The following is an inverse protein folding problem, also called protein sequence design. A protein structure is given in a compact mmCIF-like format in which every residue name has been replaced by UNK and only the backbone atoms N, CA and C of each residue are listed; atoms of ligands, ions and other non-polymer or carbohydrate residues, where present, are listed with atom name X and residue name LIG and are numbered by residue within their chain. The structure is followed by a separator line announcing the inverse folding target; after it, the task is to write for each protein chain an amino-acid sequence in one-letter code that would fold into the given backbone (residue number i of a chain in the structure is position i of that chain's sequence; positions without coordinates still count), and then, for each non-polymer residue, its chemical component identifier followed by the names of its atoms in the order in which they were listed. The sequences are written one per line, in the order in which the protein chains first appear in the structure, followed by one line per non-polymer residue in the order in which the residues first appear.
data_IF_554321560150
#
_entry.id   IF_554321560150
#
_cell.length_a   1.000
_cell.length_b   1.000
_cell.length_c   1.000
_cell.angle_alpha   90.00
_cell.angle_beta   90.00
_cell.angle_gamma   90.00
#
_symmetry.space_group_name_H-M   'P 1'
#
loop_
_entity.id
_entity.type
_entity.pdbx_description
1 polymer ?
#
# COMPACT_ATOMS: atom_id res chain seq x y z
N UNK A 1 1.93 14.47 8.37
CA UNK A 1 0.65 14.22 7.27
C UNK A 1 -0.82 14.22 7.36
N UNK A 2 -1.41 14.49 6.78
CA UNK A 2 -2.53 14.25 6.97
C UNK A 2 -3.87 13.62 6.08
N UNK A 3 -4.72 13.14 6.07
CA UNK A 3 -5.59 12.32 4.96
C UNK A 3 -7.01 12.61 5.50
N UNK A 4 -7.78 13.62 4.93
CA UNK A 4 -9.15 12.93 5.53
C UNK A 4 -9.98 12.77 4.32
N UNK A 5 -10.56 11.77 4.30
CA UNK A 5 -12.27 11.33 3.54
C UNK A 5 -13.45 11.81 4.38
N UNK A 6 -14.03 12.48 3.55
CA UNK A 6 -15.07 13.35 3.44
C UNK A 6 -16.26 12.43 2.37
N UNK A 7 -17.05 11.61 3.44
CA UNK A 7 -19.04 11.59 3.10
C UNK A 7 -18.47 10.38 1.72
N UNK A 8 -17.50 9.65 1.38
CA UNK A 8 -17.00 8.76 0.50
C UNK A 8 -18.34 7.39 0.95
N UNK A 9 -18.70 7.06 -0.92
CA UNK A 9 -19.16 6.64 -1.37
C UNK A 9 -18.83 5.84 -2.38
N UNK A 10 -18.96 4.07 -2.30
CA UNK A 10 -18.31 3.41 -3.94
C UNK A 10 -19.08 2.37 -3.94
N UNK A 11 -19.81 2.46 -5.46
CA UNK A 11 -20.46 1.37 -5.47
C UNK A 11 -19.38 0.72 -7.14
N UNK A 12 -19.34 -0.55 -7.08
CA UNK A 12 -18.69 -1.15 -7.93
C UNK A 12 -19.80 -1.66 -9.15
N UNK A 13 -19.29 -1.47 -10.23
CA UNK A 13 -20.35 -1.78 -11.61
C UNK A 13 -21.50 -1.27 -11.37
N UNK A 14 -21.47 0.10 -11.21
CA UNK A 14 -22.49 1.25 -11.21
C UNK A 14 -23.20 1.71 -12.95
N UNK A 15 -24.28 1.19 -12.60
CA UNK A 15 -25.28 1.22 -13.61
C UNK A 15 -25.39 -0.17 -14.52
N UNK A 16 -24.96 -0.99 -13.72
CA UNK A 16 -25.22 -2.65 -14.62
C UNK A 16 -26.08 -3.26 -13.59
N UNK A 17 -26.57 -4.80 -13.88
CA UNK A 17 -27.81 -5.42 -13.05
C UNK A 17 -26.43 -6.23 -11.79
N UNK A 18 -25.24 -5.49 -11.74
CA UNK A 18 -24.38 -6.31 -10.85
C UNK A 18 -23.80 -5.21 -10.02
N UNK A 19 -24.38 -4.45 -9.73
CA UNK A 19 -23.88 -3.04 -8.79
C UNK A 19 -24.32 -3.84 -7.83
N UNK A 20 -22.79 -3.03 -6.77
CA UNK A 20 -22.88 -3.72 -5.64
C UNK A 20 -21.87 -2.01 -4.54
N UNK A 21 -22.62 -1.72 -3.57
CA UNK A 21 -22.50 -0.83 -2.96
C UNK A 21 -21.12 -1.57 -1.63
N UNK A 22 -20.11 -1.07 -1.75
CA UNK A 22 -18.63 -1.24 -0.83
C UNK A 22 -18.77 -0.49 0.53
N UNK A 23 -18.92 0.83 -0.11
CA UNK A 23 -18.69 2.19 1.21
C UNK A 23 -19.96 3.25 1.15
N UNK A 24 -20.56 3.36 2.33
CA UNK A 24 -21.70 4.11 2.36
C UNK A 24 -21.40 5.29 3.40
N UNK A 25 -21.57 6.51 2.84
CA UNK A 25 -21.17 7.45 3.31
C UNK A 25 -19.91 7.56 4.50
N UNK A 26 -18.96 6.61 4.03
CA UNK A 26 -17.56 7.26 5.22
C UNK A 26 -16.37 8.38 5.54
N UNK A 27 -16.60 8.60 6.73
CA UNK A 27 -15.68 9.93 6.57
C UNK A 27 -14.59 9.62 8.28
N UNK A 28 -13.48 9.75 7.92
CA UNK A 28 -12.71 9.93 9.25
C UNK A 28 -11.72 10.79 8.86
N UNK A 29 -10.54 11.11 9.68
CA UNK A 29 -9.36 11.93 9.69
C UNK A 29 -8.37 10.67 9.89
N UNK A 30 -6.75 10.89 9.25
CA UNK A 30 -5.82 10.30 9.86
C UNK A 30 -4.71 11.15 10.16
N UNK A 31 -4.55 11.57 11.16
CA UNK A 31 -3.38 12.48 11.32
C UNK A 31 -2.13 11.82 11.39
N UNK A 32 -0.71 12.33 11.68
CA UNK A 32 0.58 11.93 11.69
C UNK A 32 0.77 11.17 12.90
N UNK A 33 0.93 9.83 13.28
CA UNK A 33 1.59 9.66 13.99
C UNK A 33 0.68 8.66 14.51
N UNK A 34 -0.29 8.73 14.06
CA UNK A 34 -1.40 7.60 14.53
C UNK A 34 -1.25 6.32 13.68
N UNK A 35 -2.06 4.68 14.72
CA UNK A 35 -2.11 3.97 14.08
C UNK A 35 -3.49 3.59 14.12
N UNK A 36 -3.89 3.00 13.02
CA UNK A 36 -5.28 2.83 13.14
C UNK A 36 -5.54 1.26 12.52
N UNK A 37 -6.48 0.93 13.53
CA UNK A 37 -6.85 -0.65 13.37
C UNK A 37 -8.56 -0.71 12.60
N UNK A 38 -8.35 -0.79 11.41
CA UNK A 38 -9.79 -1.33 10.75
C UNK A 38 -10.57 -2.97 10.83
N UNK A 39 -11.49 -2.52 11.62
CA UNK A 39 -11.91 -3.96 11.80
C UNK A 39 -13.06 -4.09 11.08
N UNK A 40 -13.41 -5.71 10.76
CA UNK A 40 -14.69 -6.05 9.76
C UNK A 40 -14.66 -7.23 9.41
N UNK A 41 -16.04 -7.61 9.47
CA UNK A 41 -16.10 -9.05 8.37
C UNK A 41 -15.16 -8.99 7.02
N UNK A 42 -15.29 -10.21 6.25
CA UNK A 42 -15.11 -9.97 4.80
C UNK A 42 -16.05 -9.84 3.91
N UNK A 43 -15.72 -8.84 3.39
CA UNK A 43 -16.25 -8.38 2.39
C UNK A 43 -17.16 -7.08 3.07
N UNK A 44 -16.56 -6.91 4.38
CA UNK A 44 -17.46 -5.55 4.64
C UNK A 44 -17.06 -3.96 3.91
N UNK A 45 -15.94 -3.99 3.07
CA UNK A 45 -15.61 -2.89 2.06
C UNK A 45 -13.77 -1.98 2.43
N UNK A 46 -12.86 -2.74 3.98
CA UNK A 46 -11.57 -2.91 4.20
C UNK A 46 -11.07 -2.27 3.09
N UNK A 47 -10.73 -3.32 2.32
CA UNK A 47 -9.72 -3.57 1.38
C UNK A 47 -10.41 -2.07 0.36
N UNK A 48 -11.70 -1.82 0.00
CA UNK A 48 -12.02 -1.26 -0.81
C UNK A 48 -11.27 0.19 -0.27
N UNK A 49 -11.80 0.98 1.04
CA UNK A 49 -11.47 1.94 1.84
C UNK A 49 -9.98 1.94 1.74
N UNK A 50 -9.20 1.19 1.47
CA UNK A 50 -7.82 1.44 1.45
C UNK A 50 -7.42 1.98 0.22
N UNK A 51 -7.95 1.24 -0.50
CA UNK A 51 -7.37 1.40 -2.12
C UNK A 51 -7.55 3.19 -2.43
N UNK A 52 -8.90 3.49 -1.69
CA UNK A 52 -9.09 4.82 -1.73
C UNK A 52 -8.00 5.88 -1.19
N UNK A 53 -7.53 5.50 -0.22
CA UNK A 53 -6.43 6.65 0.80
C UNK A 53 -5.14 6.78 -0.08
N UNK A 54 -4.65 5.64 -0.90
CA UNK A 54 -3.72 6.23 -2.32
C UNK A 54 -3.90 6.47 -3.35
N UNK A 55 -5.29 6.58 -3.67
CA UNK A 55 -5.70 6.71 -5.11
C UNK A 55 -6.10 6.28 -6.28
N UNK A 56 -5.88 4.68 -5.51
CA UNK A 56 -6.08 3.80 -6.51
C UNK A 56 -7.23 3.62 -7.20
N UNK A 57 -8.63 3.31 -6.55
CA UNK A 57 -10.15 3.70 -6.68
C UNK A 57 -10.42 5.01 -6.48
N UNK A 58 -11.18 5.54 -7.73
CA UNK A 58 -11.98 6.50 -7.15
C UNK A 58 -13.27 6.70 -6.48
N UNK A 59 -13.85 7.76 -5.97
CA UNK A 59 -14.58 6.83 -4.75
C UNK A 59 -15.85 7.88 -5.96
N UNK A 60 -17.35 6.77 -5.41
CA UNK A 60 -18.52 7.13 -6.64
C UNK A 60 -19.20 8.98 -5.97
N UNK A 61 -18.79 8.95 -5.04
CA UNK A 61 -19.11 10.44 -4.18
C UNK A 61 -18.16 10.34 -2.65
N UNK A 62 -18.41 11.85 -2.76
CA UNK A 62 -17.35 12.43 -1.39
C UNK A 62 -16.18 12.61 -2.29
N UNK A 63 -14.99 13.04 -1.17
CA UNK A 63 -13.88 13.65 -1.33
C UNK A 63 -12.78 12.86 -0.41
N UNK A 64 -11.44 13.17 -1.25
CA UNK A 64 -10.24 12.58 0.21
C UNK A 64 -9.20 13.57 -0.43
N UNK A 65 -9.03 13.99 0.86
CA UNK A 65 -8.13 14.98 1.12
C UNK A 65 -6.84 14.45 1.36
N UNK A 66 -5.37 15.04 0.66
CA UNK A 66 -4.49 14.34 1.48
C UNK A 66 -3.15 15.85 2.04
N UNK A 67 -3.26 16.27 2.97
CA UNK A 67 -2.46 17.48 3.22
C UNK A 67 -3.62 18.97 2.96
N UNK A 68 -5.27 18.89 3.03
CA UNK A 68 -5.76 19.94 3.02
C UNK A 68 -5.96 20.16 1.43
N UNK A 69 -5.65 19.03 0.32
CA UNK A 69 -5.53 19.25 -0.82
C UNK A 69 -6.72 18.19 -1.56
N UNK A 70 -7.53 17.95 -2.04
CA UNK A 70 -8.78 17.00 -3.01
C UNK A 70 -7.51 16.16 -4.06
N UNK A 71 -7.32 14.78 -3.49
CA UNK A 71 -6.74 14.37 -4.63
C UNK A 71 -6.95 13.97 -5.99
N UNK A 72 -8.67 14.05 -5.69
CA UNK A 72 -8.91 14.35 -7.53
C UNK A 72 -9.16 15.57 -8.51
N UNK A 73 -8.84 16.90 -7.63
CA UNK A 73 -8.96 17.95 -8.30
C UNK A 73 -7.44 18.28 -9.33
N UNK A 74 -7.91 19.06 -10.43
CA UNK A 74 -7.34 18.91 -11.54
C UNK A 74 -5.67 19.67 -11.20
N UNK A 75 -4.86 19.06 -11.63
CA UNK A 75 -3.31 19.60 -11.41
C UNK A 75 -2.69 18.32 -10.37
N UNK A 76 -3.58 17.51 -9.29
CA UNK A 76 -3.54 17.07 -8.61
C UNK A 76 -2.12 16.18 -8.76
N UNK A 77 -0.75 15.81 -7.92
CA UNK A 77 0.43 14.82 -8.53
C UNK A 77 -0.29 13.69 -7.75
N UNK A 78 -1.21 13.02 -8.47
CA UNK A 78 -1.67 11.35 -7.79
C UNK A 78 -0.12 10.08 -8.63
N UNK A 79 1.01 10.48 -8.72
CA UNK A 79 2.31 9.50 -8.74
C UNK A 79 2.90 10.34 -7.07
N UNK A 80 2.85 11.25 -6.75
CA UNK A 80 3.53 12.17 -5.54
C UNK A 80 2.43 11.41 -4.18
N UNK A 81 1.16 11.51 -4.72
CA UNK A 81 0.28 10.74 -3.33
C UNK A 81 0.90 9.52 -3.14
N UNK A 82 0.98 8.38 -4.11
CA UNK A 82 1.19 7.36 -4.34
C UNK A 82 2.84 6.69 -3.62
N UNK A 83 3.37 7.55 -3.79
CA UNK A 83 4.77 7.34 -2.95
C UNK A 83 5.06 7.88 -1.54
N UNK A 84 3.91 8.59 -1.42
CA UNK A 84 4.23 9.00 -0.20
C UNK A 84 2.74 7.95 1.23
N UNK A 85 1.71 7.76 0.42
CA UNK A 85 0.98 6.28 0.96
C UNK A 85 0.92 4.99 0.31
N UNK A 86 2.18 4.28 0.90
CA UNK A 86 2.43 2.90 0.84
C UNK A 86 0.97 2.09 1.24
N UNK A 87 0.90 1.47 -0.31
CA UNK A 87 -0.19 0.16 -0.03
C UNK A 87 0.40 -1.11 -0.22
N UNK A 88 0.26 -2.17 0.98
CA UNK A 88 0.53 -3.16 0.72
C UNK A 88 -0.74 -4.17 0.24
N UNK A 89 -0.43 -4.79 -0.72
CA UNK A 89 -1.71 -5.91 -0.77
C UNK A 89 -1.55 -7.06 0.12
N UNK A 90 -3.22 -7.65 -0.18
CA UNK A 90 -3.12 -9.22 0.25
C UNK A 90 -2.54 -9.73 -0.93
N UNK A 91 -1.50 -10.69 -0.02
CA UNK A 91 -0.63 -11.98 -0.83
C UNK A 91 0.33 -10.60 -1.61
N UNK A 92 0.82 -10.00 -0.53
CA UNK A 92 2.51 -8.81 -1.04
C UNK A 92 3.18 -10.01 -1.88
N UNK A 93 3.42 -11.24 -1.61
CA UNK A 93 4.32 -12.29 -2.21
C UNK A 93 3.79 -12.50 -4.13
N UNK A 94 2.63 -12.05 -4.01
CA UNK A 94 2.83 -12.57 -5.64
C UNK A 94 3.06 -11.19 -6.44
N UNK A 95 3.47 -10.25 -5.47
CA UNK A 95 3.80 -8.84 -6.40
C UNK A 95 5.41 -8.94 -6.48
N UNK A 96 6.52 -9.89 -6.36
CA UNK A 96 7.78 -9.96 -6.86
C UNK A 96 7.61 -10.23 -8.29
N UNK A 97 8.58 -9.55 -8.92
CA UNK A 97 8.97 -10.18 -10.46
C UNK A 97 9.97 -9.74 -10.63
N UNK A 98 11.28 -9.27 -10.24
CA UNK A 98 12.64 -9.08 -10.24
C UNK A 98 13.35 -10.67 -10.05
N UNK A 99 14.76 -10.81 -10.98
CA UNK A 99 15.11 -12.07 -10.64
C UNK A 99 15.85 -12.00 -9.42
N UNK A 100 16.15 -10.88 -8.60
CA UNK A 100 16.91 -10.89 -7.68
C UNK A 100 16.28 -9.80 -6.42
N UNK A 101 16.31 -10.42 -5.60
CA UNK A 101 15.13 -9.99 -3.89
C UNK A 101 15.51 -8.13 -4.09
N UNK A 102 16.85 -7.87 -4.07
CA UNK A 102 17.71 -6.78 -3.95
C UNK A 102 16.93 -5.84 -5.27
N UNK A 103 17.27 -6.40 -6.61
CA UNK A 103 16.44 -5.44 -7.82
C UNK A 103 14.69 -4.82 -7.47
N UNK A 104 13.96 -6.04 -7.10
CA UNK A 104 12.64 -6.20 -6.99
C UNK A 104 12.49 -5.03 -5.64
N UNK A 105 13.56 -4.46 -4.43
CA UNK A 105 12.79 -3.54 -3.57
C UNK A 105 13.54 -2.63 -4.19
N UNK A 106 14.48 -2.37 -5.68
CA UNK A 106 15.16 -1.42 -5.92
C UNK A 106 13.97 -0.43 -7.27
N UNK A 107 12.92 -1.60 -6.88
CA UNK A 107 11.85 -1.22 -8.38
C UNK A 107 11.12 0.57 -7.88
N UNK A 108 10.91 0.15 -6.84
CA UNK A 108 9.61 1.48 -6.24
C UNK A 108 11.11 3.09 -6.38
N UNK A 109 11.72 2.96 -5.49
CA UNK A 109 13.26 3.96 -5.36
C UNK A 109 12.95 4.57 -6.61
N UNK A 110 13.36 3.53 -7.78
CA UNK A 110 13.66 3.89 -8.98
C UNK A 110 13.10 4.75 -9.70
N UNK A 111 11.35 4.42 -9.90
CA UNK A 111 10.42 4.65 -10.30
C UNK A 111 10.28 6.76 -9.94
N UNK A 112 10.77 6.46 -8.23
CA UNK A 112 10.54 8.07 -7.92
C UNK A 112 11.77 8.56 -8.41
N UNK A 113 12.84 8.21 -9.35
CA UNK A 113 13.58 9.02 -9.91
C UNK A 113 14.76 9.45 -8.92
N UNK A 114 14.73 8.56 -8.34
CA UNK A 114 16.40 8.67 -7.35
C UNK A 114 17.33 8.54 -7.83
N UNK A 115 18.04 9.07 -7.50
CA UNK A 115 19.50 8.25 -7.79
C UNK A 115 20.28 7.11 -7.48
N UNK A 116 20.96 6.27 -8.28
CA UNK A 116 21.33 5.48 -8.19
C UNK A 116 21.92 4.55 -6.77
N UNK A 117 22.43 5.61 -6.15
CA UNK A 117 23.57 5.60 -5.07
C UNK A 117 21.87 5.37 -3.67
N UNK A 118 21.16 6.84 -3.75
CA UNK A 118 19.93 6.15 -2.89
C UNK A 118 19.33 5.31 -3.06
N UNK A 119 19.12 4.87 -4.62
CA UNK A 119 18.10 3.77 -4.44
C UNK A 119 18.46 2.39 -3.76
N UNK A 120 20.01 1.91 -3.74
CA UNK A 120 20.28 1.09 -3.50
C UNK A 120 20.41 0.96 -1.56
N UNK A 121 20.77 2.36 -1.36
CA UNK A 121 21.01 2.57 0.14
C UNK A 121 19.35 2.48 0.48
N UNK A 122 18.33 2.97 0.30
CA UNK A 122 17.35 2.71 0.26
C UNK A 122 16.63 0.86 0.34
N UNK A 123 16.91 0.15 -0.41
CA UNK A 123 16.72 -0.93 -0.85
C UNK A 123 17.22 -1.90 0.55
N UNK A 124 18.60 -1.34 0.40
CA UNK A 124 19.22 -2.35 1.61
C UNK A 124 19.45 -2.25 3.21
N UNK A 125 18.41 -0.88 3.42
CA UNK A 125 17.85 -0.31 4.46
C UNK A 125 16.59 -1.17 5.04
N UNK A 126 15.69 -0.98 4.15
CA UNK A 126 14.34 -1.66 4.00
C UNK A 126 14.64 -2.77 4.17
N UNK A 127 15.28 -4.19 3.10
CA UNK A 127 15.63 -5.19 3.54
C UNK A 127 16.19 -5.92 5.06
N UNK A 128 16.94 -4.70 5.60
CA UNK A 128 17.66 -4.99 6.60
C UNK A 128 16.67 -5.01 8.02
N UNK A 129 15.33 -4.09 7.57
CA UNK A 129 14.08 -3.66 8.58
C UNK A 129 13.40 -5.00 8.32
N UNK A 130 13.25 -5.38 7.38
CA UNK A 130 12.63 -6.38 7.26
C UNK A 130 13.16 -7.90 7.80
N UNK A 131 14.10 -7.87 8.06
CA UNK A 131 15.04 -9.05 8.40
C UNK A 131 15.57 -9.97 7.41
N UNK A 132 15.85 -9.35 6.38
CA UNK A 132 15.97 -10.52 5.51
C UNK A 132 17.90 -10.42 5.39
N UNK A 133 18.50 -11.27 5.64
CA UNK A 133 20.17 -11.30 5.67
C UNK A 133 20.67 -10.85 4.44
N UNK A 134 21.79 -10.40 4.44
CA UNK A 134 22.01 -9.54 3.31
C UNK A 134 23.32 -10.68 2.35
N UNK A 135 23.19 -12.05 2.81
CA UNK A 135 23.30 -13.02 2.05
C UNK A 135 22.62 -13.34 0.90
N UNK A 136 21.45 -13.07 0.96
CA UNK A 136 20.04 -13.14 0.29
C UNK A 136 19.70 -12.05 -0.84
N UNK A 137 20.11 -11.51 -0.55
CA UNK A 137 20.07 -9.80 -1.52
C UNK A 137 19.77 -10.49 -2.63
N UNK A 138 21.11 -11.24 -3.87
CA UNK A 138 21.45 -11.28 -4.93
C UNK A 138 20.36 -12.69 -5.26
N UNK A 139 20.09 -13.49 -4.63
CA UNK A 139 19.08 -14.39 -4.58
C UNK A 139 17.59 -14.09 -5.03
N UNK A 140 17.10 -15.21 -6.03
CA UNK A 140 15.74 -15.04 -6.59
C UNK A 140 14.74 -15.01 -5.55
N UNK A 141 13.78 -14.52 -5.99
CA UNK A 141 12.53 -14.34 -4.85
C UNK A 141 11.57 -15.84 -4.82
N UNK A 142 11.75 -16.15 -5.92
CA UNK A 142 11.25 -17.48 -6.14
C UNK A 142 11.77 -18.15 -5.39
N UNK A 143 12.86 -18.71 -5.03
CA UNK A 143 13.54 -19.78 -3.52
C UNK A 143 13.17 -19.68 -2.22
N UNK A 144 12.51 -18.17 -1.98
CA UNK A 144 12.19 -17.90 -0.83
C UNK A 144 10.81 -18.46 -0.43
N UNK A 145 10.93 -18.80 1.04
CA UNK A 145 9.81 -18.79 2.11
C UNK A 145 8.61 -18.09 2.02
N UNK A 146 7.36 -18.03 1.99
CA UNK A 146 6.27 -17.69 1.70
C UNK A 146 6.58 -16.07 2.86
N UNK A 147 6.78 -16.86 3.84
CA UNK A 147 7.56 -15.39 4.94
C UNK A 147 8.22 -14.49 4.66
N UNK A 148 9.46 -15.09 3.86
CA UNK A 148 10.22 -13.87 3.37
C UNK A 148 10.12 -13.70 2.31
N UNK A 149 8.74 -14.15 1.02
CA UNK A 149 8.53 -13.29 0.13
C UNK A 149 8.18 -12.12 0.39
N UNK A 150 6.80 -12.40 1.84
CA UNK A 150 5.93 -10.80 2.13
C UNK A 150 6.83 -10.15 2.67
N UNK A 151 7.61 -10.97 3.55
CA UNK A 151 9.07 -8.89 4.23
C UNK A 151 9.42 -8.44 3.40
N UNK A 152 9.96 -9.33 1.77
CA UNK A 152 11.09 -8.57 0.60
C UNK A 152 9.56 -7.55 0.11
N UNK A 153 8.47 -7.96 -0.10
CA UNK A 153 7.19 -6.97 -0.63
C UNK A 153 7.01 -5.91 0.08
N UNK A 154 7.54 -5.97 1.68
CA UNK A 154 6.97 -5.15 2.42
C UNK A 154 7.84 -4.24 2.35
N UNK A 155 9.54 -4.91 2.32
CA UNK A 155 10.60 -4.23 2.16
C UNK A 155 10.16 -2.64 1.10
N UNK A 156 9.65 -3.54 -0.44
CA UNK A 156 9.70 -2.93 -1.79
C UNK A 156 8.76 -1.37 -1.37
N UNK A 157 8.23 -1.25 -0.38
CA UNK A 157 6.76 -0.51 -0.11
C UNK A 157 7.47 0.66 0.49
N UNK A 158 8.44 -0.11 1.84
CA UNK A 158 9.37 1.07 2.94
C UNK A 158 10.35 1.61 2.12
N UNK A 159 11.05 1.04 0.85
CA UNK A 159 12.23 1.48 0.13
C UNK A 159 11.69 2.73 -0.40
N UNK A 160 10.88 3.05 -0.67
CA UNK A 160 9.92 4.57 -0.85
C UNK A 160 10.10 5.20 -0.11
N UNK A 161 10.15 4.89 1.32
CA UNK A 161 10.13 6.17 2.66
C UNK A 161 8.76 6.72 2.50
N UNK A 162 7.64 6.00 2.60
CA UNK A 162 5.85 6.44 1.97
C UNK A 162 5.91 7.17 3.78
N UNK A 163 5.26 8.00 3.92
CA UNK A 163 4.40 9.64 5.18
C UNK A 163 3.43 7.90 5.84
N UNK A 164 2.82 7.43 4.99
CA UNK A 164 2.01 6.43 5.78
C UNK A 164 1.62 4.91 4.90
N UNK A 165 1.50 3.98 5.42
CA UNK A 165 1.35 2.75 5.29
C UNK A 165 0.57 1.61 5.77
N UNK A 166 -0.31 1.50 4.86
CA UNK A 166 -1.93 0.89 4.83
C UNK A 166 -1.80 -0.44 4.78
N UNK A 167 -1.84 -1.46 5.40
CA UNK A 167 -1.94 -3.07 5.15
C UNK A 167 -3.14 -3.21 5.21
N UNK A 168 -3.23 -4.35 3.93
CA UNK A 168 -4.73 -5.32 4.10
C UNK A 168 -4.33 -6.61 4.73
N UNK A 169 -5.21 -7.42 5.32
CA UNK A 169 -5.18 -8.43 6.42
C UNK A 169 -3.83 -8.94 6.90
N UNK A 170 -3.92 -8.46 8.13
CA UNK A 170 -3.00 -9.04 9.46
C UNK A 170 -3.75 -10.31 9.56
N UNK A 171 -3.46 -11.62 8.85
CA UNK A 171 -4.01 -12.92 9.54
C UNK A 171 -3.59 -12.70 10.88
N UNK A 172 -4.40 -12.89 12.18
CA UNK A 172 -3.95 -13.45 13.44
C UNK A 172 -3.80 -15.27 12.88
N UNK A 173 -2.57 -15.42 13.42
CA UNK A 173 -2.82 -16.87 13.33
C UNK A 173 -4.09 -17.55 13.79
N UNK A 174 -4.52 -18.37 12.54
CA UNK A 174 -5.67 -19.23 13.91
C UNK A 174 -4.52 -20.21 14.02
N UNK A 175 -4.44 -20.05 15.28
CA UNK A 175 -3.79 -21.40 16.44
C UNK A 175 -4.82 -22.63 16.09
N UNK A 176 -4.57 -23.44 15.37
CA UNK A 176 -5.02 -24.44 15.37
C UNK A 176 -5.28 -25.21 16.53
N UNK A 177 -6.12 -25.25 17.36
CA UNK A 177 -6.65 -26.16 18.54
C UNK A 177 -6.88 -27.34 18.49
#
# INVERSE_FOLDING_TARGET
MSIIVDNISYIYEKGTGFERQALKNVSCAIEDGEFIGLIGHTGSGKSTFIQHLNGLVKPTEGHIYYNGKDIYEQGFNMKELRSRVGLVFQYPEHQLFETEIFKDVCFGPKNLGLSQKEVEIRAFESLRLVGIDDNMFYQSPFDLSGGQKRRVAIAGVLAMKPDAVSYTHLRAHETDS
#
